data_IF_769988463539
#
_entry.id   IF_769988463539
#
_cell.length_a   1.000
_cell.length_b   1.000
_cell.length_c   1.000
_cell.angle_alpha   90.00
_cell.angle_beta   90.00
_cell.angle_gamma   90.00
#
_symmetry.space_group_name_H-M   'P 1'
#
loop_
_entity.id
_entity.type
_entity.pdbx_description
1 polymer ?
#
# COMPACT_ATOMS: atom_id res chain seq x y z
N UNK A 1 8.58 -3.53 23.39
CA UNK A 1 7.43 -3.50 21.69
C UNK A 1 6.94 -5.05 21.56
N UNK A 2 5.23 -4.80 21.80
CA UNK A 2 4.85 -6.84 21.43
C UNK A 2 5.32 -7.07 20.19
N UNK A 3 5.76 -8.21 20.17
CA UNK A 3 5.74 -8.68 18.45
C UNK A 3 4.65 -9.01 17.97
N UNK A 4 4.46 -8.17 16.93
CA UNK A 4 3.23 -8.59 16.28
C UNK A 4 3.58 -9.56 15.60
N UNK A 5 2.27 -10.85 15.79
CA UNK A 5 2.52 -11.95 15.63
C UNK A 5 1.82 -12.02 14.11
N UNK A 6 2.06 -13.10 13.18
CA UNK A 6 2.12 -12.99 11.75
C UNK A 6 0.62 -13.14 11.22
N UNK A 7 -0.30 -13.69 12.08
CA UNK A 7 -1.92 -13.20 12.53
C UNK A 7 -2.60 -12.10 12.54
N UNK A 8 -1.28 -11.07 13.46
CA UNK A 8 -1.93 -9.57 13.01
C UNK A 8 -1.67 -8.81 12.11
N UNK A 9 -0.24 -9.40 11.69
CA UNK A 9 -0.01 -8.53 10.57
C UNK A 9 -0.94 -8.84 8.95
N UNK A 10 -1.20 -10.55 9.12
CA UNK A 10 -2.25 -10.74 8.06
C UNK A 10 -3.68 -9.72 8.35
N UNK A 11 -4.30 -9.63 9.39
CA UNK A 11 -5.52 -9.34 9.40
C UNK A 11 -5.63 -7.94 8.87
N UNK A 12 -4.28 -7.39 9.57
CA UNK A 12 -3.79 -5.78 8.81
C UNK A 12 -4.34 -5.67 7.69
N UNK A 13 -3.18 -6.61 6.39
CA UNK A 13 -3.02 -5.77 5.26
C UNK A 13 -4.69 -6.67 5.15
N UNK A 14 -5.08 -7.60 5.06
CA UNK A 14 -6.33 -8.12 4.87
C UNK A 14 -7.24 -6.93 4.80
N UNK A 15 -7.63 -6.79 6.04
CA UNK A 15 -8.28 -5.10 6.37
C UNK A 15 -8.33 -4.25 5.10
N UNK A 16 -7.28 -3.67 5.49
CA UNK A 16 -6.27 -2.74 4.47
C UNK A 16 -6.33 -2.73 2.84
N UNK A 17 -6.44 -4.11 2.31
CA UNK A 17 -6.47 -4.28 1.05
C UNK A 17 -7.83 -4.65 0.37
N UNK A 18 -8.95 -5.03 1.28
CA UNK A 18 -10.58 -5.06 1.22
C UNK A 18 -10.73 -3.41 1.60
N UNK A 19 -10.49 -2.84 2.26
CA UNK A 19 -11.02 -1.16 2.18
C UNK A 19 -9.96 -0.59 0.99
N UNK A 20 -9.35 -0.68 0.62
CA UNK A 20 -8.77 -0.16 -0.60
C UNK A 20 -9.52 -0.92 -1.98
N UNK A 21 -9.92 -1.90 -1.79
CA UNK A 21 -10.44 -2.31 -3.10
C UNK A 21 -11.93 -2.45 -3.06
N UNK A 22 -12.69 -1.74 -2.12
CA UNK A 22 -14.01 -0.93 -2.13
C UNK A 22 -14.86 -2.91 -1.58
N UNK A 23 -14.37 -3.37 -1.01
CA UNK A 23 -14.65 -4.76 -0.61
C UNK A 23 -14.88 -4.97 0.50
N UNK A 24 -15.79 -5.63 1.43
CA UNK A 24 -15.95 -5.72 2.66
C UNK A 24 -15.70 -7.25 3.13
N UNK A 25 -16.01 -7.84 4.57
CA UNK A 25 -15.74 -8.69 5.20
C UNK A 25 -16.74 -9.74 4.24
N UNK A 26 -17.92 -9.33 4.28
CA UNK A 26 -19.06 -10.31 3.83
C UNK A 26 -19.05 -10.63 2.60
N UNK A 27 -17.93 -9.73 1.29
CA UNK A 27 -18.02 -9.67 0.34
C UNK A 27 -16.86 -10.77 -0.24
N UNK A 28 -16.09 -10.77 1.38
CA UNK A 28 -15.00 -12.04 1.54
C UNK A 28 -15.16 -13.23 2.25
N UNK A 29 -16.93 -13.26 2.97
CA UNK A 29 -17.38 -14.22 3.10
C UNK A 29 -18.50 -15.25 2.01
N UNK A 30 -18.73 -14.20 0.87
CA UNK A 30 -19.49 -14.43 0.08
C UNK A 30 -18.34 -15.19 -1.17
N UNK A 31 -17.30 -14.87 -1.07
CA UNK A 31 -16.33 -15.15 -2.07
C UNK A 31 -15.88 -16.78 -1.72
N UNK A 32 -15.25 -16.78 -0.48
CA UNK A 32 -14.43 -17.73 -0.10
C UNK A 32 -15.12 -19.07 0.33
N UNK A 33 -16.93 -18.83 -0.38
CA UNK A 33 -17.68 -19.44 1.09
C UNK A 33 -17.85 -20.55 1.91
N UNK A 34 -16.89 -19.29 3.01
CA UNK A 34 -16.86 -19.53 4.46
C UNK A 34 -17.83 -18.90 4.92
N UNK A 35 -18.39 -19.05 6.63
CA UNK A 35 -19.25 -18.37 7.57
C UNK A 35 -18.39 -17.30 7.78
N UNK A 36 -19.58 -16.10 8.58
CA UNK A 36 -19.45 -14.73 8.60
C UNK A 36 -17.95 -15.13 9.98
N UNK A 37 -18.34 -15.86 10.28
CA UNK A 37 -17.68 -16.05 11.71
C UNK A 37 -16.29 -16.36 11.55
N UNK A 38 -16.16 -17.19 10.61
CA UNK A 38 -14.59 -17.70 9.82
C UNK A 38 -13.85 -16.29 9.33
N UNK A 39 -14.38 -15.89 8.58
CA UNK A 39 -13.96 -14.19 7.86
C UNK A 39 -13.94 -13.10 8.73
N UNK A 40 -14.55 -12.94 9.60
CA UNK A 40 -14.10 -12.03 11.13
C UNK A 40 -12.68 -12.65 11.71
N UNK A 41 -12.97 -13.93 12.11
CA UNK A 41 -11.80 -14.95 12.85
C UNK A 41 -10.22 -13.74 11.74
N UNK A 42 -10.49 -14.23 10.76
CA UNK A 42 -9.19 -13.89 9.96
C UNK A 42 -8.81 -12.61 10.01
N UNK A 43 -10.01 -11.59 9.78
CA UNK A 43 -10.38 -9.94 10.24
C UNK A 43 -10.12 -9.42 11.41
N UNK A 44 -9.73 -9.81 12.33
CA UNK A 44 -9.23 -9.50 13.61
C UNK A 44 -8.06 -10.36 14.35
N UNK A 45 -7.51 -11.17 13.48
CA UNK A 45 -6.32 -12.15 14.26
C UNK A 45 -6.57 -12.93 14.94
N UNK A 46 -7.67 -13.83 15.27
CA UNK A 46 -8.08 -14.87 16.01
C UNK A 46 -7.61 -16.51 15.14
N UNK A 47 -7.50 -16.43 13.93
CA UNK A 47 -7.16 -17.37 13.31
C UNK A 47 -6.63 -17.30 11.95
N UNK A 48 -5.53 -17.74 11.51
CA UNK A 48 -4.87 -17.85 9.94
C UNK A 48 -5.64 -18.99 9.39
N UNK A 49 -6.06 -18.31 8.14
CA UNK A 49 -6.30 -18.93 6.98
C UNK A 49 -5.43 -20.00 6.33
N UNK A 50 -5.66 -20.92 6.17
CA UNK A 50 -4.95 -22.37 5.41
C UNK A 50 -4.02 -21.25 3.89
N UNK A 51 -2.74 -21.65 3.78
CA UNK A 51 -1.95 -21.50 2.40
C UNK A 51 -2.72 -21.16 1.31
N UNK A 52 -3.60 -22.06 0.98
CA UNK A 52 -4.74 -22.21 -0.43
C UNK A 52 -5.89 -20.88 0.20
N UNK A 53 -6.46 -20.61 0.73
CA UNK A 53 -7.16 -19.38 1.13
C UNK A 53 -6.52 -18.26 1.42
N UNK A 54 -5.28 -18.42 1.61
CA UNK A 54 -4.76 -17.22 1.67
C UNK A 54 -4.31 -16.72 0.16
N UNK A 55 -3.34 -17.61 -0.56
CA UNK A 55 -3.96 -17.49 -2.34
C UNK A 55 -4.50 -17.42 -2.87
N UNK A 56 -5.88 -17.65 -2.71
CA UNK A 56 -7.42 -17.07 -3.03
C UNK A 56 -7.82 -15.73 -3.18
N UNK A 57 -7.69 -15.36 -1.51
CA UNK A 57 -7.34 -14.39 -1.03
C UNK A 57 -6.82 -13.42 -1.93
N UNK A 58 -5.28 -13.58 -1.67
CA UNK A 58 -4.59 -12.96 -2.59
C UNK A 58 -4.87 -12.36 -4.12
N UNK A 59 -5.06 -13.65 -5.14
CA UNK A 59 -5.99 -13.35 -6.41
C UNK A 59 -7.04 -12.65 -6.52
N UNK A 60 -7.80 -13.06 -5.59
CA UNK A 60 -9.09 -11.91 -5.50
C UNK A 60 -9.11 -10.50 -5.39
N UNK A 61 -8.09 -10.25 -4.54
CA UNK A 61 -7.55 -8.93 -4.30
C UNK A 61 -6.67 -8.11 -5.62
N UNK A 62 -6.20 -9.14 -6.14
CA UNK A 62 -4.89 -8.75 -6.58
C UNK A 62 -3.58 -8.11 -6.52
N UNK A 63 -3.46 -9.20 -5.55
CA UNK A 63 -1.89 -8.84 -4.50
C UNK A 63 -1.21 -10.15 -3.99
N UNK A 64 -0.02 -9.88 -3.69
CA UNK A 64 1.19 -11.27 -3.64
C UNK A 64 0.22 -11.63 -2.45
N UNK A 65 1.14 -13.05 -2.24
CA UNK A 65 0.71 -13.68 -1.16
C UNK A 65 1.81 -12.54 0.13
N UNK A 66 3.10 -12.62 -0.83
CA UNK A 66 3.94 -11.52 0.27
C UNK A 66 2.98 -10.09 1.02
N UNK A 67 2.22 -9.86 0.14
CA UNK A 67 1.86 -8.33 0.28
C UNK A 67 0.92 -8.68 1.52
N UNK A 68 0.22 -9.68 1.78
CA UNK A 68 -0.64 -10.51 2.94
C UNK A 68 -0.29 -10.71 3.93
N UNK A 69 1.62 -11.32 4.12
CA UNK A 69 1.74 -11.80 4.97
C UNK A 69 3.17 -10.94 5.91
N UNK A 70 3.88 -10.41 4.80
CA UNK A 70 5.27 -9.71 5.35
C UNK A 70 4.78 -8.59 5.73
N UNK A 71 5.41 -7.72 7.38
CA UNK A 71 5.48 -6.55 6.97
C UNK A 71 6.23 -5.82 6.02
N UNK A 72 6.17 -5.54 4.98
CA UNK A 72 7.06 -4.34 4.25
C UNK A 72 6.39 -3.41 4.27
N UNK A 73 7.47 -2.33 4.24
CA UNK A 73 7.28 -0.86 4.51
C UNK A 73 6.43 -0.82 3.26
N UNK A 74 5.08 -0.94 3.23
CA UNK A 74 3.91 -0.18 1.68
C UNK A 74 3.72 1.24 2.09
N UNK A 75 3.41 1.51 1.19
CA UNK A 75 3.07 3.26 1.11
C UNK A 75 1.57 2.76 1.46
N UNK A 76 1.43 3.73 2.75
CA UNK A 76 -0.09 3.27 3.16
C UNK A 76 -0.99 4.35 2.44
N UNK A 77 -2.44 3.91 2.30
CA UNK A 77 -3.38 4.65 1.78
C UNK A 77 -3.27 6.39 2.58
N UNK A 78 -2.77 6.58 3.14
CA UNK A 78 -2.34 7.67 3.50
C UNK A 78 -1.28 8.23 3.07
N UNK A 79 0.28 7.68 2.86
CA UNK A 79 0.96 8.22 2.23
C UNK A 79 0.56 8.34 0.24
N UNK A 80 -0.30 7.45 -0.06
CA UNK A 80 -0.48 7.72 -1.28
C UNK A 80 -1.62 9.15 -1.66
N UNK A 81 -2.84 9.19 -0.50
CA UNK A 81 -3.25 10.46 -0.63
C UNK A 81 -2.83 11.50 -0.66
N UNK A 82 -1.62 11.21 0.37
CA UNK A 82 -0.62 12.56 0.63
C UNK A 82 0.35 12.91 -0.54
N UNK A 83 0.70 12.29 -1.48
CA UNK A 83 1.52 12.16 -2.71
C UNK A 83 -0.11 12.34 -3.53
N UNK A 84 -0.96 12.37 -3.78
CA UNK A 84 -2.05 12.90 -4.73
C UNK A 84 -2.51 14.22 -3.97
N UNK A 85 -2.27 14.00 -2.91
CA UNK A 85 -3.00 16.04 -2.25
C UNK A 85 -1.80 16.83 -2.78
N UNK A 86 -0.21 16.64 -2.51
CA UNK A 86 0.82 17.21 -3.23
C UNK A 86 1.09 17.61 -4.63
N UNK A 87 0.53 16.26 -5.17
CA UNK A 87 0.77 16.75 -6.79
C UNK A 87 -0.73 17.49 -7.20
N UNK A 88 -2.21 17.49 -6.67
CA UNK A 88 -2.74 18.35 -6.57
C UNK A 88 -2.46 19.85 -6.69
N UNK A 89 -2.38 19.72 -5.14
CA UNK A 89 -2.01 21.38 -5.06
C UNK A 89 -0.48 21.89 -5.66
N UNK A 90 0.14 21.20 -5.82
CA UNK A 90 1.29 21.65 -6.96
C UNK A 90 0.91 22.13 -8.30
N UNK A 91 -0.22 20.84 -9.14
CA UNK A 91 -0.98 20.89 -10.21
C UNK A 91 -1.64 22.43 -9.97
N UNK A 92 -2.52 22.88 -9.33
CA UNK A 92 -3.37 24.01 -9.05
C UNK A 92 -2.05 25.30 -9.06
N UNK A 93 -1.14 25.36 -8.38
CA UNK A 93 -0.21 26.07 -8.16
C UNK A 93 0.42 26.42 -9.67
N UNK A 94 0.60 25.29 -10.04
CA UNK A 94 1.52 25.58 -11.51
C UNK A 94 0.94 26.35 -12.68
N UNK A 95 -0.81 25.83 -12.59
CA UNK A 95 -1.68 26.27 -13.82
C UNK A 95 -2.48 27.71 -13.13
N UNK A 96 -1.86 27.89 -11.86
CA UNK A 96 -2.43 29.45 -11.05
C UNK A 96 -1.24 30.67 -11.75
N UNK A 97 -1.52 31.82 -11.43
CA UNK A 97 -1.38 32.53 -12.72
C UNK A 97 0.30 33.40 -12.06
N UNK A 98 0.86 32.07 -11.61
CA UNK A 98 2.23 32.68 -11.54
C UNK A 98 3.16 30.68 -12.00
N UNK A 99 2.26 30.45 -13.05
CA UNK A 99 2.59 29.09 -13.13
C UNK A 99 3.78 28.81 -14.04
N UNK A 100 4.28 27.79 -14.49
CA UNK A 100 5.45 27.68 -14.63
C UNK A 100 5.17 28.06 -16.36
N UNK A 101 6.54 29.03 -16.75
CA UNK A 101 6.73 29.53 -18.03
C UNK A 101 8.00 28.88 -18.66
N UNK A 102 7.72 28.39 -19.75
CA UNK A 102 8.76 27.76 -20.44
C UNK A 102 8.81 28.57 -21.96
N UNK A 103 10.16 29.14 -21.78
CA UNK A 103 10.64 29.92 -23.22
C UNK A 103 9.86 31.17 -23.32
N UNK A 104 9.12 31.90 -22.34
CA UNK A 104 8.30 32.82 -22.10
C UNK A 104 6.48 32.98 -22.37
N UNK A 105 6.52 31.39 -22.29
CA UNK A 105 5.15 31.34 -22.53
C UNK A 105 4.74 30.07 -21.26
N UNK A 106 3.54 30.75 -21.25
CA UNK A 106 2.74 29.48 -19.42
C UNK A 106 3.06 28.11 -20.63
N UNK A 107 3.78 27.20 -19.66
CA UNK A 107 3.86 26.10 -20.00
C UNK A 107 2.55 25.22 -20.19
N UNK A 108 2.55 24.43 -21.58
CA UNK A 108 1.06 23.65 -21.95
C UNK A 108 1.43 22.69 -20.79
N UNK A 109 -0.27 22.56 -20.98
CA UNK A 109 -0.96 21.46 -20.27
C UNK A 109 -0.30 20.03 -20.26
N UNK A 110 -0.03 20.10 -21.03
CA UNK A 110 0.80 18.52 -21.24
C UNK A 110 2.13 18.10 -20.95
N UNK A 111 2.74 19.37 -21.07
CA UNK A 111 4.23 19.55 -20.20
C UNK A 111 4.24 19.61 -18.74
N UNK A 112 3.08 20.41 -18.28
CA UNK A 112 2.77 20.33 -16.70
C UNK A 112 2.45 18.73 -15.87
N UNK A 113 1.58 18.21 -16.95
CA UNK A 113 0.99 16.74 -16.69
C UNK A 113 2.52 16.17 -16.31
N UNK A 114 3.05 16.02 -17.95
CA UNK A 114 4.59 15.46 -17.88
C UNK A 114 5.75 15.42 -16.66
N UNK A 115 5.51 16.67 -16.26
CA UNK A 115 6.16 17.06 -15.02
C UNK A 115 5.95 16.38 -13.65
N UNK A 116 4.37 16.47 -13.47
CA UNK A 116 3.66 15.72 -12.40
C UNK A 116 3.88 14.51 -12.38
N UNK A 117 4.17 13.74 -12.99
CA UNK A 117 3.87 12.14 -13.47
C UNK A 117 5.50 11.68 -13.05
N UNK A 118 6.50 12.79 -13.58
CA UNK A 118 8.02 12.54 -13.09
C UNK A 118 7.91 12.55 -11.60
N UNK A 119 7.31 14.05 -11.06
CA UNK A 119 7.50 13.97 -9.76
C UNK A 119 6.75 13.10 -9.24
N UNK A 120 5.40 12.73 -9.20
CA UNK A 120 4.71 11.15 -8.46
C UNK A 120 5.94 10.03 -8.45
N UNK A 121 6.41 9.62 -9.84
CA UNK A 121 7.27 8.96 -9.09
C UNK A 121 8.43 8.79 -8.83
N UNK A 122 8.99 10.25 -8.91
CA UNK A 122 10.43 10.36 -7.86
C UNK A 122 9.80 10.43 -6.24
N UNK A 123 8.66 10.64 -6.51
CA UNK A 123 7.75 11.08 -4.42
C UNK A 123 7.94 9.47 -4.30
N UNK A 124 7.28 8.44 -4.88
CA UNK A 124 7.02 7.34 -4.37
C UNK A 124 8.41 6.71 -4.45
N UNK A 125 8.99 6.75 -5.17
CA UNK A 125 10.70 6.07 -5.04
C UNK A 125 11.29 6.63 -3.34
N UNK A 126 11.54 8.16 -3.53
CA UNK A 126 11.93 8.66 -2.12
C UNK A 126 11.37 8.65 -1.62
N UNK A 127 9.76 8.03 -0.92
CA UNK A 127 9.49 7.71 0.87
C UNK A 127 9.41 5.96 0.51
N UNK A 128 9.61 5.47 -0.73
CA UNK A 128 10.00 3.99 -0.84
C UNK A 128 11.69 3.92 0.35
N UNK A 129 12.44 4.83 -0.31
CA UNK A 129 13.70 4.78 -0.26
C UNK A 129 14.06 5.28 1.36
N UNK A 130 13.19 6.31 1.60
CA UNK A 130 13.48 6.65 2.91
C UNK A 130 12.74 6.29 3.92
N UNK A 131 12.07 4.92 4.19
CA UNK A 131 11.19 3.85 4.51
C UNK A 131 12.60 2.70 4.63
N UNK A 132 12.89 3.02 3.52
CA UNK A 132 14.10 1.69 3.80
C UNK A 132 15.49 2.07 4.31
N UNK A 133 15.74 3.65 4.37
CA UNK A 133 17.34 4.12 4.96
C UNK A 133 16.46 4.82 6.06
N UNK A 134 15.39 4.94 6.52
CA UNK A 134 15.22 5.56 7.95
C UNK A 134 14.48 4.48 9.16
N UNK A 135 13.86 3.34 8.41
CA UNK A 135 13.71 2.62 9.06
C UNK A 135 14.38 1.85 9.93
N UNK A 136 14.85 1.91 11.51
CA UNK A 136 16.38 1.96 12.23
C UNK A 136 16.30 0.08 11.68
N UNK A 137 17.65 0.15 12.08
CA UNK A 137 18.13 -1.27 11.76
C UNK A 137 17.62 -2.86 12.65
N UNK A 138 17.18 -2.35 14.06
CA UNK A 138 16.38 -2.86 14.56
C UNK A 138 15.50 -4.10 13.89
N UNK A 139 15.06 -3.53 13.05
CA UNK A 139 13.49 -4.29 12.28
C UNK A 139 13.79 -4.73 10.78
N UNK A 140 15.37 -4.37 10.19
CA UNK A 140 15.56 -6.07 8.95
C UNK A 140 16.24 -7.16 10.29
N UNK A 141 15.52 -7.72 10.01
CA UNK A 141 15.24 -9.19 10.65
C UNK A 141 16.13 -10.03 9.42
N UNK A 142 17.50 -9.96 9.36
CA UNK A 142 18.09 -11.34 8.50
C UNK A 142 17.75 -12.55 9.03
N UNK A 143 17.04 -12.83 7.99
CA UNK A 143 16.35 -14.92 7.82
C UNK A 143 16.92 -15.14 6.71
N UNK A 144 18.41 -15.58 7.33
CA UNK A 144 18.72 -16.54 6.34
C UNK A 144 19.88 -17.09 6.95
N UNK A 145 19.64 -18.36 6.97
CA UNK A 145 20.37 -19.71 7.70
C UNK A 145 20.31 -19.69 9.25
N UNK A 146 19.36 -20.63 9.27
CA UNK A 146 19.02 -21.92 9.88
C UNK A 146 18.98 -22.88 8.83
N UNK A 147 19.68 -23.63 8.74
CA UNK A 147 19.62 -24.77 7.82
C UNK A 147 21.12 -25.61 7.48
N UNK A 148 21.49 -26.08 8.89
CA UNK A 148 22.12 -27.88 8.75
C UNK A 148 22.71 -28.09 10.35
#
# INVERSE_FOLDING_TARGET
MAEKTLREIFAKKLNYYLASSGKNQSDLCKYMGVSSATASDWCNANKMPRADKIEKIAHWLGVSIGDLMEDKPELTQRDTKQIEKILNETKEKLTSQEGLMFEGDPASPEAIESILNAMEIGMAMAKKKNKEKYTPKKYKKDRFNDGH
#
